data_IF_116048573785
#
_entry.id   IF_116048573785
#
_cell.length_a   1.000
_cell.length_b   1.000
_cell.length_c   1.000
_cell.angle_alpha   90.00
_cell.angle_beta   90.00
_cell.angle_gamma   90.00
#
_symmetry.space_group_name_H-M   'P 1'
#
loop_
_entity.id
_entity.type
_entity.pdbx_description
1 polymer ?
#
# COMPACT_ATOMS: atom_id res chain seq x y z
N UNK A 1 -14.86 4.55 3.70
CA UNK A 1 -14.33 5.42 3.08
C UNK A 1 -15.45 6.49 2.94
N UNK A 2 -16.26 6.21 2.54
CA UNK A 2 -17.76 7.15 2.87
C UNK A 2 -17.57 8.52 3.10
N UNK A 3 -17.27 8.39 4.26
CA UNK A 3 -17.09 9.84 4.94
C UNK A 3 -15.98 10.79 4.95
N UNK A 4 -15.08 10.61 3.55
CA UNK A 4 -14.08 11.35 3.17
C UNK A 4 -12.92 11.31 4.22
N UNK A 5 -12.71 10.79 4.96
CA UNK A 5 -11.56 10.37 6.14
C UNK A 5 -10.54 9.76 5.66
N UNK A 6 -10.72 8.54 4.85
CA UNK A 6 -9.86 7.76 4.04
C UNK A 6 -8.99 8.87 2.87
N UNK A 7 -9.64 9.71 2.06
CA UNK A 7 -9.19 10.58 1.45
C UNK A 7 -8.19 11.66 2.02
N UNK A 8 -9.11 12.18 3.40
CA UNK A 8 -8.12 13.50 3.88
C UNK A 8 -6.61 12.39 4.79
N UNK A 9 -6.36 11.33 4.49
CA UNK A 9 -4.76 10.97 5.00
C UNK A 9 -3.94 10.62 3.29
N UNK A 10 -4.95 10.29 2.39
CA UNK A 10 -4.53 10.14 1.17
C UNK A 10 -4.19 11.77 0.78
N UNK A 11 -4.96 12.49 0.73
CA UNK A 11 -4.72 14.19 0.38
C UNK A 11 -3.33 14.90 1.29
N UNK A 12 -3.53 14.11 2.85
CA UNK A 12 -2.11 14.34 3.73
C UNK A 12 -0.47 14.02 3.08
N UNK A 13 -0.52 12.23 2.56
CA UNK A 13 0.31 12.32 1.66
C UNK A 13 0.32 12.72 0.30
N UNK A 14 -0.11 13.26 -0.31
CA UNK A 14 0.06 13.22 -1.58
C UNK A 14 0.43 14.97 -1.96
N UNK A 15 -0.23 15.39 -1.06
CA UNK A 15 -0.08 16.86 -0.89
C UNK A 15 1.65 17.16 -1.34
N UNK A 16 1.99 18.49 -1.84
CA UNK A 16 3.18 18.69 -2.06
C UNK A 16 4.19 18.57 -0.77
N UNK A 17 3.62 19.62 0.12
CA UNK A 17 4.83 19.71 1.18
C UNK A 17 4.97 18.74 2.03
N UNK A 18 3.66 17.93 2.56
CA UNK A 18 3.74 17.20 3.28
C UNK A 18 4.09 15.80 2.37
N UNK A 19 4.24 15.88 1.34
CA UNK A 19 4.78 14.70 0.49
C UNK A 19 6.38 14.34 0.10
N UNK A 20 6.75 15.84 0.45
CA UNK A 20 7.97 15.79 0.51
C UNK A 20 8.80 16.18 1.83
N UNK A 21 7.99 16.29 2.87
CA UNK A 21 8.40 15.52 4.03
C UNK A 21 8.34 14.59 4.52
N UNK A 22 7.48 13.60 3.73
CA UNK A 22 7.31 12.07 4.60
C UNK A 22 8.27 11.50 3.61
N UNK A 23 8.99 11.59 2.34
CA UNK A 23 9.47 10.96 1.79
C UNK A 23 11.33 11.85 1.26
N UNK A 24 11.87 10.66 1.42
CA UNK A 24 13.87 11.27 0.99
C UNK A 24 14.54 11.93 2.05
N UNK A 25 13.81 11.91 3.01
CA UNK A 25 14.34 12.81 4.45
C UNK A 25 14.68 12.16 5.20
N UNK A 26 15.16 12.82 6.92
CA UNK A 26 15.38 11.92 8.07
C UNK A 26 14.15 11.39 8.88
N UNK A 27 12.98 11.80 8.24
CA UNK A 27 11.20 12.11 9.60
C UNK A 27 11.43 10.73 8.54
N UNK A 28 11.10 10.19 7.62
CA UNK A 28 10.50 9.13 6.25
C UNK A 28 9.61 8.39 7.67
N UNK A 29 10.84 7.57 8.10
CA UNK A 29 9.97 6.52 9.30
C UNK A 29 9.33 6.94 10.13
N UNK A 30 9.85 7.81 11.07
CA UNK A 30 8.97 8.78 11.89
C UNK A 30 7.23 9.49 11.36
N UNK A 31 7.31 9.91 10.49
CA UNK A 31 6.40 10.65 9.61
C UNK A 31 5.30 9.45 9.36
N UNK A 32 5.65 8.34 8.61
CA UNK A 32 4.44 7.26 7.98
C UNK A 32 4.30 6.41 9.75
N UNK A 33 4.85 6.36 10.41
CA UNK A 33 4.53 5.89 11.88
C UNK A 33 3.50 6.80 12.71
N UNK A 34 3.50 8.16 12.70
CA UNK A 34 2.50 8.93 12.78
C UNK A 34 1.53 9.19 12.00
N UNK A 35 1.30 9.29 10.90
CA UNK A 35 0.24 8.83 9.56
C UNK A 35 -0.46 7.74 10.27
N UNK A 36 -0.08 6.32 10.13
CA UNK A 36 -0.29 5.28 10.58
C UNK A 36 -1.30 5.46 11.73
N UNK A 37 -0.58 5.87 13.04
CA UNK A 37 -0.84 6.25 14.27
C UNK A 37 -2.44 6.87 14.29
N UNK A 38 -2.07 8.17 13.31
CA UNK A 38 -3.25 9.08 13.06
C UNK A 38 -4.78 8.25 12.42
N UNK A 39 -4.36 7.23 11.67
CA UNK A 39 -4.96 6.74 10.96
C UNK A 39 -6.22 5.92 11.42
N UNK A 40 -5.20 5.11 12.69
CA UNK A 40 -5.70 3.99 13.52
C UNK A 40 -6.66 4.78 14.65
N UNK A 41 -6.21 6.22 15.17
CA UNK A 41 -7.23 6.83 15.76
C UNK A 41 -8.45 7.28 14.97
N UNK A 42 -8.21 7.29 14.45
CA UNK A 42 -9.30 7.57 13.26
C UNK A 42 -10.22 6.95 12.95
N UNK A 43 -9.62 5.51 12.86
CA UNK A 43 -10.88 4.57 12.71
C UNK A 43 -11.21 4.02 14.29
N UNK A 44 -10.56 4.29 15.34
CA UNK A 44 -11.45 4.24 16.72
C UNK A 44 -11.96 5.02 17.49
N UNK A 45 -12.02 6.33 16.81
CA UNK A 45 -13.17 6.85 16.65
C UNK A 45 -14.48 7.23 16.18
N UNK A 46 -14.50 6.32 14.99
CA UNK A 46 -15.99 6.18 14.57
C UNK A 46 -16.86 5.86 15.02
N UNK A 47 -17.01 5.04 16.18
CA UNK A 47 -17.71 4.09 16.45
C UNK A 47 -16.83 3.58 17.94
N UNK A 48 -17.95 3.58 19.14
CA UNK A 48 -17.05 2.78 20.03
C UNK A 48 -16.61 0.76 20.02
N UNK A 49 -17.19 0.72 18.95
CA UNK A 49 -17.18 -1.38 18.91
C UNK A 49 -15.77 -1.00 17.78
N UNK A 50 -14.92 0.01 17.52
CA UNK A 50 -14.07 -0.05 16.66
C UNK A 50 -12.65 0.77 17.45
N UNK A 51 -13.07 1.12 19.31
CA UNK A 51 -11.95 1.31 20.06
C UNK A 51 -10.60 0.64 20.10
N UNK A 52 -10.87 -0.65 19.79
CA UNK A 52 -9.55 -1.64 19.90
C UNK A 52 -8.96 -2.03 18.40
N UNK A 53 -9.86 -1.33 17.61
CA UNK A 53 -8.86 -2.22 16.00
C UNK A 53 -7.38 -1.46 16.14
N UNK A 54 -6.63 -2.29 15.38
CA UNK A 54 -5.47 -2.08 15.12
C UNK A 54 -5.32 -2.49 13.92
N UNK A 55 -4.44 -1.39 12.91
CA UNK A 55 -4.34 -1.26 11.99
C UNK A 55 -3.39 -2.72 11.51
N UNK A 56 -4.04 -3.53 10.33
CA UNK A 56 -3.00 -4.71 9.80
C UNK A 56 -2.20 -4.48 8.81
N UNK A 57 -1.07 -5.04 9.32
CA UNK A 57 0.26 -5.23 8.53
C UNK A 57 0.18 -6.42 6.92
N UNK A 58 0.85 -6.04 5.96
CA UNK A 58 1.31 -7.30 4.92
C UNK A 58 2.92 -7.55 5.32
N UNK A 59 2.71 -8.70 5.62
CA UNK A 59 3.52 -9.95 6.05
C UNK A 59 4.39 -10.18 4.49
N UNK A 60 5.29 -9.44 3.75
CA UNK A 60 6.11 -9.36 2.98
C UNK A 60 6.86 -10.73 3.43
N UNK A 61 7.52 -11.10 4.65
CA UNK A 61 8.23 -12.21 4.90
C UNK A 61 7.99 -12.85 4.96
N UNK A 62 6.68 -13.53 5.43
CA UNK A 62 6.05 -14.47 5.19
C UNK A 62 5.61 -14.97 3.76
N UNK A 63 5.17 -14.08 3.09
CA UNK A 63 4.65 -14.33 1.88
C UNK A 63 5.91 -14.36 0.96
N UNK A 64 7.29 -14.04 0.67
CA UNK A 64 8.64 -14.16 0.11
C UNK A 64 8.70 -15.94 0.58
N UNK A 65 8.24 -16.17 1.80
CA UNK A 65 9.04 -17.48 2.15
C UNK A 65 8.25 -18.58 1.68
N UNK A 66 6.75 -18.14 1.86
CA UNK A 66 5.94 -18.90 1.14
C UNK A 66 6.14 -19.44 -0.34
N UNK A 67 6.38 -18.25 -0.91
CA UNK A 67 6.57 -18.17 -2.44
C UNK A 67 7.74 -19.56 -2.96
N UNK A 68 9.17 -18.85 -1.84
CA UNK A 68 10.42 -19.53 -2.08
C UNK A 68 10.36 -21.22 -2.12
N UNK A 69 8.89 -21.59 -1.27
CA UNK A 69 8.61 -22.68 -0.76
C UNK A 69 7.82 -23.40 -1.41
N UNK A 70 7.42 -23.15 -2.80
CA UNK A 70 6.58 -23.78 -3.81
C UNK A 70 5.33 -23.70 -3.38
N UNK A 71 4.52 -23.00 -1.83
CA UNK A 71 3.42 -22.84 -1.14
C UNK A 71 2.28 -22.02 -1.79
N UNK A 72 2.44 -21.02 -2.85
CA UNK A 72 2.02 -20.17 -4.16
C UNK A 72 2.59 -19.66 -4.70
N UNK A 73 1.90 -19.86 -6.01
CA UNK A 73 2.42 -19.24 -7.28
C UNK A 73 2.26 -17.96 -7.82
N UNK A 74 1.66 -16.71 -6.89
CA UNK A 74 1.76 -15.75 -7.28
C UNK A 74 1.70 -14.54 -5.94
N UNK A 75 2.19 -13.41 -6.36
CA UNK A 75 2.01 -12.22 -4.97
C UNK A 75 1.03 -12.04 -4.08
N UNK A 76 -0.65 -12.16 -4.74
CA UNK A 76 -1.81 -12.20 -4.49
C UNK A 76 -1.77 -13.92 -3.57
N UNK A 77 -1.52 -14.94 -4.07
CA UNK A 77 -1.21 -16.24 -3.25
C UNK A 77 -1.00 -16.02 -2.41
N UNK A 78 0.12 -15.38 -2.20
CA UNK A 78 1.09 -15.91 -1.35
C UNK A 78 0.99 -14.58 0.01
N UNK A 79 -0.23 -13.62 -0.38
CA UNK A 79 -0.50 -12.57 0.86
C UNK A 79 -1.81 -12.44 0.30
N UNK A 80 -2.99 -13.23 1.68
CA UNK A 80 -4.53 -13.07 1.58
C UNK A 80 -4.56 -11.38 1.76
N UNK A 81 -4.16 -10.24 2.34
CA UNK A 81 -4.24 -9.29 2.36
C UNK A 81 -4.50 -8.91 1.36
N UNK A 82 -4.01 -8.59 -0.09
CA UNK A 82 -4.42 -8.33 -0.99
C UNK A 82 -5.59 -8.37 -1.86
N UNK A 83 -6.16 -9.70 -1.53
CA UNK A 83 -7.44 -10.10 -2.07
C UNK A 83 -8.40 -9.83 -0.59
N UNK A 84 -8.03 -9.55 0.56
CA UNK A 84 -8.99 -8.80 1.64
C UNK A 84 -9.33 -7.63 1.34
N UNK A 85 -8.45 -6.75 0.45
CA UNK A 85 -8.55 -5.59 0.18
C UNK A 85 -9.12 -5.06 -1.82
N UNK A 86 -9.73 -6.12 -1.93
CA UNK A 86 -10.33 -6.47 -3.03
C UNK A 86 -9.75 -7.20 -4.53
N UNK A 87 -8.58 -7.94 -3.85
CA UNK A 87 -7.62 -8.77 -4.78
C UNK A 87 -7.16 -7.79 -6.10
N UNK A 88 -7.28 -8.48 -7.26
CA UNK A 88 -6.72 -8.35 -8.65
C UNK A 88 -6.99 -8.26 -9.73
N UNK A 89 -8.35 -9.10 -10.33
CA UNK A 89 -8.33 -10.30 -11.25
C UNK A 89 -9.69 -9.17 -11.73
N UNK A 90 -10.85 -8.59 -10.77
CA UNK A 90 -12.30 -7.91 -11.02
C UNK A 90 -12.07 -6.46 -11.05
N UNK A 91 -12.86 -5.94 -12.20
CA UNK A 91 -12.74 -4.25 -12.49
C UNK A 91 -12.81 -3.79 -13.48
N UNK A 92 -12.41 -2.47 -13.75
CA UNK A 92 -13.20 -1.57 -15.06
C UNK A 92 -11.74 -1.58 -15.70
N UNK A 93 -11.96 -1.38 -17.09
CA UNK A 93 -10.70 -0.91 -18.17
C UNK A 93 -11.20 0.56 -17.64
N UNK A 94 -10.35 1.33 -16.79
CA UNK A 94 -10.81 2.57 -16.65
C UNK A 94 -8.93 3.36 -16.18
N UNK A 95 -8.89 4.59 -16.44
CA UNK A 95 -8.03 5.80 -15.63
C UNK A 95 -9.11 6.44 -14.99
N UNK A 96 -7.77 6.31 -13.76
CA UNK A 96 -7.83 6.83 -12.50
C UNK A 96 -7.30 8.37 -12.03
N UNK A 97 -7.96 9.46 -11.95
CA UNK A 97 -7.54 10.33 -10.98
C UNK A 97 -7.37 10.77 -9.87
N UNK A 98 -6.18 11.02 -9.01
CA UNK A 98 -6.62 11.18 -7.42
C UNK A 98 -5.78 12.14 -7.39
N UNK A 99 -6.18 13.33 -6.76
CA UNK A 99 -5.81 14.51 -6.07
C UNK A 99 -4.95 15.24 -7.13
N UNK A 100 -5.18 15.31 -8.79
CA UNK A 100 -4.73 16.05 -9.43
C UNK A 100 -3.05 14.79 -10.36
N UNK A 101 -3.06 13.84 -9.87
CA UNK A 101 -2.37 12.61 -10.27
C UNK A 101 -3.13 11.66 -11.55
N UNK A 102 -2.84 11.64 -12.12
CA UNK A 102 -3.88 10.75 -13.50
C UNK A 102 -2.73 9.36 -13.61
N UNK A 103 -3.33 8.53 -12.90
CA UNK A 103 -3.04 6.74 -12.96
C UNK A 103 -3.42 6.10 -14.07
N UNK A 104 -3.11 5.95 -15.74
CA UNK A 104 -3.09 5.50 -16.23
C UNK A 104 -3.67 4.29 -16.62
N UNK A 105 -5.08 3.39 -17.57
CA UNK A 105 -5.26 2.62 -17.44
C UNK A 105 -4.34 1.91 -18.84
N UNK A 106 -3.76 0.60 -18.44
CA UNK A 106 -3.01 0.10 -19.04
C UNK A 106 -3.76 -1.37 -19.70
N UNK A 107 -2.88 -2.04 -20.76
CA UNK A 107 -3.17 -3.75 -20.66
C UNK A 107 -2.72 -4.69 -19.53
N UNK A 108 -1.81 -4.34 -18.86
CA UNK A 108 -1.77 -4.46 -17.16
C UNK A 108 -2.43 -4.47 -16.31
N UNK A 109 -3.20 -3.62 -15.91
CA UNK A 109 -3.72 -3.08 -15.03
C UNK A 109 -5.46 -3.03 -15.33
N UNK A 110 -5.96 -3.11 -14.14
CA UNK A 110 -7.54 -3.61 -13.81
C UNK A 110 -8.19 -1.87 -12.52
N UNK A 111 -8.91 -1.31 -12.60
CA UNK A 111 -9.72 -0.48 -11.94
C UNK A 111 -10.70 -1.19 -10.79
N UNK A 112 -9.95 -2.26 -9.37
CA UNK A 112 -10.53 -2.82 -8.94
C UNK A 112 -11.43 -2.63 -8.26
N UNK A 113 -12.91 -2.81 -8.32
CA UNK A 113 -13.55 -2.38 -7.83
C UNK A 113 -14.65 -3.68 -6.56
N UNK A 114 -13.95 -4.51 -6.30
CA UNK A 114 -14.79 -5.37 -5.34
C UNK A 114 -14.46 -4.48 -3.62
N UNK A 115 -15.26 -4.81 -3.01
CA UNK A 115 -14.77 -4.69 -1.70
C UNK A 115 -14.83 -3.36 -1.00
N UNK A 116 -13.63 -3.04 -0.47
CA UNK A 116 -13.02 -1.22 -0.34
C UNK A 116 -12.96 -1.01 -1.23
N UNK A 117 -12.52 -0.90 -2.07
CA UNK A 117 -11.99 -0.18 -3.84
C UNK A 117 -13.16 0.63 -4.24
N UNK A 118 -14.67 -0.34 -3.84
CA UNK A 118 -15.70 0.38 -4.37
C UNK A 118 -15.89 1.41 -4.07
N UNK A 119 -15.68 1.84 -2.42
CA UNK A 119 -15.98 2.95 -1.69
C UNK A 119 -15.07 3.97 -1.60
N UNK A 120 -14.00 4.08 -2.68
CA UNK A 120 -12.94 4.82 -3.12
C UNK A 120 -13.50 6.32 -4.11
N UNK A 121 -12.92 7.72 -3.44
CA UNK A 121 -13.16 8.29 -4.30
C UNK A 121 -12.04 9.10 -4.44
N UNK A 122 -11.59 9.67 -5.59
CA UNK A 122 -10.30 10.05 -6.04
C UNK A 122 -10.52 11.55 -6.38
N UNK A 123 -10.73 12.13 -5.17
CA UNK A 123 -11.12 13.84 -5.88
C UNK A 123 -11.84 14.39 -6.92
N UNK A 124 -12.61 13.61 -7.45
CA UNK A 124 -13.09 13.84 -8.82
C UNK A 124 -14.48 13.92 -8.85
N UNK A 125 -14.87 14.59 -9.93
CA UNK A 125 -16.32 14.54 -9.93
C UNK A 125 -17.09 13.49 -10.04
N UNK A 126 -18.20 12.74 -8.93
CA UNK A 126 -18.42 11.64 -9.13
C UNK A 126 -17.75 10.62 -8.57
N UNK A 127 -17.45 9.34 -7.43
CA UNK A 127 -16.95 9.03 -6.83
C UNK A 127 -16.04 8.06 -8.21
N UNK A 128 -15.35 7.45 -8.03
CA UNK A 128 -13.96 6.87 -8.55
C UNK A 128 -14.89 5.37 -8.62
N UNK A 129 -15.28 4.84 -7.23
CA UNK A 129 -15.73 3.30 -6.94
C UNK A 129 -14.71 2.24 -7.66
N UNK A 130 -13.40 2.74 -7.53
CA UNK A 130 -12.70 1.49 -7.89
C UNK A 130 -10.79 2.39 -7.60
N UNK A 131 -9.83 1.37 -7.66
CA UNK A 131 -8.43 1.46 -7.45
C UNK A 131 -7.47 0.85 -8.41
N UNK A 132 -6.85 1.07 -8.82
CA UNK A 132 -6.12 0.84 -10.02
C UNK A 132 -4.88 -0.18 -9.49
N UNK A 133 -5.27 -1.71 -9.85
CA UNK A 133 -4.03 -2.44 -9.55
C UNK A 133 -3.38 -2.77 -10.61
N UNK A 134 -2.15 -3.69 -10.58
CA UNK A 134 -1.86 -4.77 -11.27
C UNK A 134 -2.42 -6.08 -11.64
N UNK A 135 -2.89 -6.34 -12.54
CA UNK A 135 -3.67 -7.37 -12.99
C UNK A 135 -3.19 -9.02 -12.57
N UNK A 136 -3.23 -9.81 -11.65
CA UNK A 136 -3.44 -10.85 -11.39
C UNK A 136 -1.95 -11.69 -12.48
N UNK A 137 -2.54 -11.61 -13.43
CA UNK A 137 -1.87 -12.18 -14.60
C UNK A 137 -0.60 -11.97 -14.97
N UNK A 138 -0.60 -10.83 -14.33
CA UNK A 138 1.09 -10.18 -14.56
C UNK A 138 1.49 -9.82 -12.98
N UNK A 139 0.94 -10.57 -12.41
CA UNK A 139 2.12 -10.44 -10.82
C UNK A 139 1.92 -11.98 -10.31
N UNK A 140 1.39 -13.45 -11.26
CA UNK A 140 1.87 -14.56 -11.49
C UNK A 140 2.57 -15.37 -12.03
N UNK A 141 3.41 -13.73 -12.95
CA UNK A 141 4.33 -13.98 -13.76
C UNK A 141 5.61 -13.12 -13.18
N UNK A 142 5.48 -13.18 -11.75
CA UNK A 142 6.42 -12.11 -11.29
C UNK A 142 6.61 -12.62 -10.08
N UNK A 143 8.08 -12.87 -9.67
CA UNK A 143 9.01 -13.38 -8.20
C UNK A 143 7.97 -12.23 -7.56
N UNK A 144 7.75 -12.73 -5.78
CA UNK A 144 8.03 -11.83 -4.95
C UNK A 144 9.03 -10.76 -4.82
N UNK A 145 8.87 -9.28 -4.86
CA UNK A 145 9.89 -8.98 -4.46
C UNK A 145 11.50 -9.07 -3.97
N UNK A 146 12.28 -8.93 -4.22
CA UNK A 146 13.13 -9.70 -3.81
C UNK A 146 13.98 -8.98 -2.84
N UNK A 147 13.43 -7.64 -3.03
CA UNK A 147 13.93 -6.78 -1.26
C UNK A 147 12.80 -6.83 -0.16
N UNK A 148 11.94 -7.85 -0.23
CA UNK A 148 11.07 -8.37 0.55
C UNK A 148 11.29 -9.88 1.02
N UNK A 149 12.65 -9.93 0.78
CA UNK A 149 12.98 -11.15 1.42
C UNK A 149 13.21 -10.68 2.80
N UNK A 150 13.74 -12.62 3.78
CA UNK A 150 13.84 -12.16 5.03
C UNK A 150 15.83 -11.59 4.67
N UNK A 151 16.58 -12.03 3.74
CA UNK A 151 18.13 -11.75 3.93
C UNK A 151 17.93 -10.04 3.25
N UNK A 152 17.13 -9.99 3.00
CA UNK A 152 17.13 -8.20 2.01
C UNK A 152 17.23 -7.02 2.69
N UNK A 153 16.20 -8.03 3.89
CA UNK A 153 15.39 -6.50 4.63
C UNK A 153 16.18 -6.67 6.59
N UNK A 154 16.62 -8.06 6.48
CA UNK A 154 17.35 -7.84 6.93
C UNK A 154 19.13 -7.05 7.09
N UNK A 155 19.56 -6.49 5.66
CA UNK A 155 20.63 -5.70 5.48
C UNK A 155 20.07 -4.54 5.62
N UNK A 156 18.65 -4.10 5.11
CA UNK A 156 18.20 -3.14 4.80
C UNK A 156 18.22 -2.30 6.34
N UNK A 157 17.68 -2.94 7.44
CA UNK A 157 17.56 -2.82 8.89
C UNK A 157 18.56 -2.66 9.79
N UNK A 158 20.08 -3.97 9.37
CA UNK A 158 20.89 -3.78 10.87
C UNK A 158 22.36 -3.80 9.55
N UNK A 159 22.61 -3.29 8.79
CA UNK A 159 23.81 -3.04 7.95
C UNK A 159 24.48 -1.47 8.51
N UNK A 160 23.41 -0.75 8.51
CA UNK A 160 24.05 0.52 8.80
C UNK A 160 23.94 1.23 10.46
N UNK A 161 24.83 2.16 10.76
CA UNK A 161 24.59 2.25 12.27
C UNK A 161 24.16 3.91 12.44
N UNK A 162 23.90 4.48 10.96
CA UNK A 162 23.48 5.56 10.87
C UNK A 162 22.32 5.80 10.30
N UNK A 163 21.36 6.67 10.63
CA UNK A 163 19.74 6.90 10.19
C UNK A 163 19.69 7.29 8.86
N UNK A 164 20.36 7.77 8.67
CA UNK A 164 19.94 8.60 6.76
C UNK A 164 20.91 7.05 6.29
N UNK A 165 21.26 6.07 6.18
CA UNK A 165 21.73 5.44 5.43
C UNK A 165 20.05 4.04 6.06
N UNK A 166 19.56 3.72 6.82
CA UNK A 166 19.05 3.16 7.52
C UNK A 166 17.94 3.44 7.00
N UNK A 167 17.15 4.50 6.89
CA UNK A 167 16.00 5.08 6.24
C UNK A 167 16.21 5.43 4.43
N UNK A 168 17.25 5.60 3.66
CA UNK A 168 17.31 5.60 2.58
C UNK A 168 17.22 3.81 1.83
N UNK A 169 17.65 3.32 2.71
CA UNK A 169 17.48 1.29 2.42
C UNK A 169 16.31 0.68 2.44
N UNK A 170 15.74 0.92 3.71
CA UNK A 170 14.07 0.90 3.63
C UNK A 170 13.35 1.53 2.62
N UNK A 171 13.78 3.01 2.31
CA UNK A 171 12.67 3.33 1.56
C UNK A 171 12.81 3.13 0.24
N UNK A 172 13.98 2.91 -0.50
CA UNK A 172 14.74 2.31 -1.80
C UNK A 172 14.52 0.83 -1.72
N UNK A 173 14.26 0.05 -0.71
CA UNK A 173 14.34 -1.14 -0.66
C UNK A 173 12.77 -1.85 -0.29
N UNK A 174 12.45 -2.15 0.78
CA UNK A 174 11.41 -3.03 0.92
C UNK A 174 10.07 -2.16 0.80
N UNK A 175 9.82 -0.99 1.12
CA UNK A 175 9.44 0.44 1.12
C UNK A 175 8.43 0.58 -0.33
N UNK A 176 9.60 -0.45 -1.79
CA UNK A 176 8.90 0.37 -2.64
C UNK A 176 9.08 -0.85 -3.51
N UNK A 177 8.32 -2.00 -2.94
CA UNK A 177 8.02 -3.18 -3.08
C UNK A 177 6.61 -3.55 -3.50
#
# INVERSE_FOLDING_TARGET
MDRGFHQKFVQIHTEQLTGLEAHQTCVFIYWHRMLLLGYENMLRSLNSSFECVTLPYWDHLSASARQASNNCASVEGCSPIITDFGGTTTGLSKTLSVYGTNIAYSSRTICVNQGLPYRFCGNNTGCAHCIIRTRSKYLSATTYPTEASFGSVFQQVFTYSDSGNFTLAVERGVHST
#
